data_IF_090339605740
#
_entry.id   IF_090339605740
#
_cell.length_a   1.000
_cell.length_b   1.000
_cell.length_c   1.000
_cell.angle_alpha   90.00
_cell.angle_beta   90.00
_cell.angle_gamma   90.00
#
_symmetry.space_group_name_H-M   'P 1'
#
loop_
_entity.id
_entity.type
_entity.pdbx_description
1 polymer ?
#
# COMPACT_ATOMS: atom_id res chain seq x y z
N UNK A 1 16.56 13.10 -16.89
CA UNK A 1 15.00 12.67 -16.15
C UNK A 1 14.17 12.18 -15.71
N UNK A 2 13.88 10.85 -14.41
CA UNK A 2 13.12 10.19 -13.89
C UNK A 2 12.28 9.36 -14.56
N UNK A 3 12.94 8.10 -14.49
CA UNK A 3 12.50 6.93 -15.56
C UNK A 3 12.17 5.82 -14.58
N UNK A 4 12.75 5.66 -13.40
CA UNK A 4 12.41 4.66 -12.54
C UNK A 4 12.18 4.60 -11.52
N UNK A 5 10.62 4.13 -11.03
CA UNK A 5 9.98 4.35 -9.82
C UNK A 5 10.72 3.27 -9.52
N UNK A 6 11.81 3.52 -8.65
CA UNK A 6 12.36 2.10 -7.61
C UNK A 6 11.28 1.41 -7.35
N UNK A 7 11.89 0.11 -6.69
CA UNK A 7 10.84 -0.42 -6.02
C UNK A 7 9.90 -0.28 -4.54
N UNK A 8 11.29 0.37 -4.28
CA UNK A 8 11.04 1.29 -3.06
C UNK A 8 10.08 2.12 -2.93
N UNK A 9 10.13 2.54 -4.18
CA UNK A 9 9.12 4.08 -4.02
C UNK A 9 7.46 3.64 -4.17
N UNK A 10 7.65 2.65 -5.23
CA UNK A 10 6.24 1.77 -5.29
C UNK A 10 5.70 0.96 -4.02
N UNK A 11 7.19 0.60 -3.19
CA UNK A 11 6.47 -0.02 -1.99
C UNK A 11 5.80 0.98 -0.59
N UNK A 12 6.39 2.68 -1.18
CA UNK A 12 6.32 3.50 0.10
C UNK A 12 5.25 4.21 -0.68
N UNK A 13 4.78 4.34 -1.70
CA UNK A 13 3.13 4.80 -2.15
C UNK A 13 1.67 3.54 -2.00
N UNK A 14 2.40 2.40 -2.15
CA UNK A 14 1.27 1.16 -1.35
C UNK A 14 1.40 1.23 0.49
N UNK A 15 2.43 1.72 1.00
CA UNK A 15 2.57 1.90 2.34
C UNK A 15 1.40 3.34 2.99
N UNK A 16 1.87 4.01 2.35
CA UNK A 16 0.94 5.56 2.57
C UNK A 16 -0.79 5.31 1.71
N UNK A 17 -1.09 4.51 1.37
CA UNK A 17 -2.26 4.50 0.91
C UNK A 17 -2.52 3.57 1.94
N UNK A 18 -2.08 2.63 2.41
CA UNK A 18 -2.71 1.93 3.58
C UNK A 18 -2.79 2.97 4.73
N UNK A 19 -2.01 3.65 4.67
CA UNK A 19 -2.13 4.70 5.85
C UNK A 19 -3.30 5.68 5.84
N UNK A 20 -3.48 5.79 5.14
CA UNK A 20 -5.12 6.79 4.69
C UNK A 20 -5.69 5.51 4.75
N UNK A 21 -6.15 4.52 4.45
CA UNK A 21 -7.59 3.36 4.41
C UNK A 21 -7.70 2.58 5.81
N UNK A 22 -6.07 2.71 6.58
CA UNK A 22 -6.70 2.69 8.12
C UNK A 22 -6.43 3.80 9.20
N UNK A 23 -6.75 5.24 8.39
CA UNK A 23 -6.77 5.96 9.28
C UNK A 23 -8.10 6.30 9.82
N UNK A 24 -9.21 5.81 9.44
CA UNK A 24 -10.77 5.85 9.91
C UNK A 24 -11.01 4.78 11.26
N UNK A 25 -10.11 3.56 11.29
CA UNK A 25 -10.35 2.34 11.94
C UNK A 25 -11.12 1.78 11.26
N UNK A 26 -11.65 1.73 10.18
CA UNK A 26 -12.94 0.73 9.36
C UNK A 26 -12.41 0.61 8.03
N UNK A 27 -12.07 -0.70 8.33
CA UNK A 27 -11.38 -1.30 6.45
C UNK A 27 -12.51 -1.73 5.82
N UNK A 28 -12.67 -0.56 4.71
CA UNK A 28 -13.85 -0.99 3.57
C UNK A 28 -13.68 -2.13 2.85
N UNK A 29 -14.08 -3.30 2.19
CA UNK A 29 -13.76 -3.95 1.10
C UNK A 29 -13.44 -3.58 -0.10
N UNK A 30 -14.13 -2.54 -0.64
CA UNK A 30 -13.84 -1.92 -1.52
C UNK A 30 -12.28 -1.05 -1.96
N UNK A 31 -11.95 -0.23 -0.43
CA UNK A 31 -10.07 0.20 -0.45
C UNK A 31 -9.22 -0.96 -0.68
N UNK A 32 -9.91 -2.32 0.49
CA UNK A 32 -8.92 -3.55 0.25
C UNK A 32 -8.36 -3.71 -1.18
N UNK A 33 -9.48 -3.43 -2.31
CA UNK A 33 -9.63 -4.19 -3.87
C UNK A 33 -9.19 -3.21 -4.27
N UNK A 34 -9.17 -1.55 -4.03
CA UNK A 34 -8.83 -0.68 -4.39
C UNK A 34 -7.05 -1.04 -4.30
N UNK A 35 -6.20 -0.98 -3.28
CA UNK A 35 -4.76 -1.19 -2.96
C UNK A 35 -4.34 -2.29 -3.83
N UNK A 36 -5.26 -3.30 -3.38
CA UNK A 36 -4.59 -4.67 -3.91
C UNK A 36 -4.79 -4.86 -6.06
N UNK A 37 -5.80 -3.88 -6.68
CA UNK A 37 -5.71 -3.37 -7.83
C UNK A 37 -4.40 -2.89 -8.24
N UNK A 38 -4.22 -1.67 -7.30
CA UNK A 38 -2.84 -0.85 -7.60
C UNK A 38 -1.55 -1.70 -7.12
N UNK A 39 -1.25 -2.62 -6.20
CA UNK A 39 -0.44 -3.06 -6.11
C UNK A 39 0.18 -3.70 -7.77
N UNK A 40 -1.15 -4.42 -8.12
CA UNK A 40 -1.03 -5.43 -9.23
C UNK A 40 -0.61 -4.61 -10.77
N UNK A 41 -1.15 -3.09 -10.61
CA UNK A 41 -0.51 -2.68 -11.57
C UNK A 41 1.05 -2.16 -11.22
N UNK A 42 1.11 -1.44 -10.31
CA UNK A 42 2.68 -1.54 -9.58
C UNK A 42 3.55 -2.87 -9.73
N UNK A 43 3.04 -3.53 -9.78
CA UNK A 43 4.10 -4.87 -10.01
C UNK A 43 4.69 -5.38 -8.65
N UNK A 44 3.84 -4.86 -7.97
CA UNK A 44 3.84 -5.38 -5.94
C UNK A 44 3.60 -6.69 -6.39
N UNK A 45 4.04 -7.25 -5.31
CA UNK A 45 3.68 -8.79 -4.90
C UNK A 45 2.69 -8.41 -3.74
N UNK A 46 1.82 -9.65 -3.67
CA UNK A 46 0.60 -9.39 -2.41
C UNK A 46 1.66 -9.58 -1.30
N UNK A 47 2.97 -10.78 -1.03
CA UNK A 47 3.57 -10.42 0.32
C UNK A 47 4.44 -8.80 0.34
N UNK A 48 4.61 -8.45 -0.41
CA UNK A 48 5.11 -6.97 -0.11
C UNK A 48 3.81 -6.06 0.19
N UNK A 49 3.00 -5.95 -0.80
CA UNK A 49 1.54 -5.22 -0.08
C UNK A 49 1.36 -5.61 1.38
N UNK A 50 1.46 -6.75 1.63
CA UNK A 50 0.81 -7.29 2.79
C UNK A 50 1.69 -7.23 4.15
N UNK A 51 2.86 -6.72 3.80
CA UNK A 51 4.30 -6.63 4.53
C UNK A 51 3.50 -4.84 4.81
N UNK A 52 3.83 -4.22 4.33
CA UNK A 52 3.12 -2.44 4.09
C UNK A 52 2.22 -2.74 4.70
N UNK A 53 0.96 -3.24 4.39
CA UNK A 53 -0.23 -2.57 5.68
C UNK A 53 -0.11 -3.01 6.76
N UNK A 54 1.10 -3.77 6.92
CA UNK A 54 1.34 -3.96 8.51
C UNK A 54 2.67 -3.19 8.94
N UNK A 55 3.06 -2.67 8.30
CA UNK A 55 3.89 -1.21 8.72
C UNK A 55 3.21 0.15 9.14
N UNK A 56 1.97 0.08 8.17
CA UNK A 56 0.89 1.59 7.76
C UNK A 56 0.37 0.97 9.77
N UNK A 57 0.04 -0.16 9.52
CA UNK A 57 -0.98 -0.55 11.06
C UNK A 57 0.37 0.06 12.23
N UNK A 58 1.45 -0.47 12.19
CA UNK A 58 2.27 -0.10 13.39
C UNK A 58 2.72 1.29 13.69
N UNK A 59 2.38 2.11 12.48
CA UNK A 59 2.30 3.93 12.31
C UNK A 59 1.12 4.60 12.78
N UNK A 60 0.44 3.59 13.10
CA UNK A 60 -1.04 4.40 13.42
C UNK A 60 -1.25 3.93 15.19
N UNK A 61 -0.71 2.92 15.54
CA UNK A 61 -0.62 2.20 16.67
C UNK A 61 0.35 2.82 17.54
#
# INVERSE_FOLDING_TARGET
MNKNFSDDKKLLLIETLWEIVLSDGELHDYESNLIRRLAGLLYISDVNSGNARKRALNKIL
#
